data_IF_400984164818
#
_entry.id   IF_400984164818
#
_cell.length_a   1.000
_cell.length_b   1.000
_cell.length_c   1.000
_cell.angle_alpha   90.00
_cell.angle_beta   90.00
_cell.angle_gamma   90.00
#
_symmetry.space_group_name_H-M   'P 1'
#
loop_
_entity.id
_entity.type
_entity.pdbx_description
1 polymer ?
#
# COMPACT_ATOMS: atom_id res chain seq x y z
N UNK A 1 -9.49 12.18 16.49
CA UNK A 1 -8.77 13.98 16.94
C UNK A 1 -8.72 14.79 15.27
N UNK A 2 -8.45 14.41 14.24
CA UNK A 2 -8.81 14.88 12.90
C UNK A 2 -9.95 14.25 12.38
N UNK A 3 -10.04 13.21 11.89
CA UNK A 3 -11.19 12.92 11.39
C UNK A 3 -12.71 13.40 12.25
N UNK A 4 -12.97 12.93 13.26
CA UNK A 4 -14.01 13.55 14.01
C UNK A 4 -13.94 14.91 14.66
N UNK A 5 -12.82 16.07 14.03
CA UNK A 5 -13.08 16.93 14.33
C UNK A 5 -13.73 17.63 12.40
N UNK A 6 -13.84 16.92 11.98
CA UNK A 6 -13.65 16.66 10.23
C UNK A 6 -12.84 18.04 9.54
N UNK A 7 -11.64 17.80 10.21
CA UNK A 7 -10.42 18.51 9.72
C UNK A 7 -9.41 17.50 8.64
N UNK A 8 -8.57 18.32 8.01
CA UNK A 8 -7.61 17.55 6.94
C UNK A 8 -6.56 17.53 7.86
N UNK A 9 -5.96 16.15 7.63
CA UNK A 9 -4.59 15.48 7.71
C UNK A 9 -4.09 15.14 6.52
N UNK A 10 -3.00 15.77 6.55
CA UNK A 10 -1.62 15.88 5.33
C UNK A 10 -0.67 14.56 5.78
N UNK A 11 -0.52 13.50 5.14
CA UNK A 11 0.28 12.20 5.48
C UNK A 11 1.24 12.76 4.25
N UNK A 12 2.62 12.68 4.15
CA UNK A 12 3.65 12.84 3.58
C UNK A 12 5.28 11.94 4.29
N UNK A 13 6.00 11.81 3.16
CA UNK A 13 7.22 11.73 3.27
C UNK A 13 8.07 12.39 2.43
N UNK A 14 9.52 12.27 2.09
CA UNK A 14 9.87 12.62 1.34
C UNK A 14 9.90 12.65 -0.34
N UNK A 15 9.38 11.37 -0.94
CA UNK A 15 8.88 11.57 -2.03
C UNK A 15 7.80 10.80 -2.04
N UNK A 16 7.10 10.39 -1.14
CA UNK A 16 5.16 10.07 -1.64
C UNK A 16 5.54 8.30 -1.85
N UNK A 17 6.54 7.79 -2.14
CA UNK A 17 6.08 6.48 -2.53
C UNK A 17 6.27 5.22 -1.33
N UNK A 18 6.96 5.59 -0.65
CA UNK A 18 7.03 4.18 0.53
C UNK A 18 6.51 4.62 2.02
N UNK A 19 7.10 5.12 2.63
CA UNK A 19 6.69 5.68 3.66
C UNK A 19 5.06 6.27 4.12
N UNK A 20 5.18 7.32 3.57
CA UNK A 20 3.08 7.84 3.60
C UNK A 20 2.38 6.89 2.62
N UNK A 21 2.78 6.11 1.98
CA UNK A 21 1.71 5.47 1.51
C UNK A 21 1.45 3.93 2.42
N UNK A 22 2.72 3.57 3.05
CA UNK A 22 2.15 2.14 3.90
C UNK A 22 1.26 2.97 5.45
N UNK A 23 1.61 4.13 5.97
CA UNK A 23 0.54 4.71 6.56
C UNK A 23 -1.03 5.30 6.07
N UNK A 24 -0.79 5.34 4.96
CA UNK A 24 -2.15 5.71 4.21
C UNK A 24 -2.45 4.38 3.68
N UNK A 25 -2.32 3.40 3.24
CA UNK A 25 -2.72 1.81 3.19
C UNK A 25 -3.46 1.62 4.48
N UNK A 26 -2.71 1.41 5.93
CA UNK A 26 -2.99 1.00 6.94
C UNK A 26 -4.23 1.72 7.73
N UNK A 27 -4.16 3.24 7.26
CA UNK A 27 -5.62 3.94 7.79
C UNK A 27 -6.68 3.46 6.60
N UNK A 28 -6.56 3.16 5.49
CA UNK A 28 -7.68 2.80 4.89
C UNK A 28 -8.34 1.55 4.94
N UNK A 29 -6.61 0.55 5.57
CA UNK A 29 -7.20 -0.81 5.90
C UNK A 29 -8.41 -1.00 7.22
N UNK A 30 -8.07 0.29 8.02
CA UNK A 30 -8.35 0.44 9.40
C UNK A 30 -9.70 1.12 9.58
N UNK A 31 -9.96 1.96 8.95
CA UNK A 31 -11.13 2.83 8.67
C UNK A 31 -12.46 2.13 7.64
N UNK A 32 -12.22 1.64 6.58
CA UNK A 32 -12.24 1.12 5.52
C UNK A 32 -12.91 -0.51 5.15
N UNK A 33 -12.53 -0.93 6.47
CA UNK A 33 -12.60 -2.37 6.77
C UNK A 33 -12.29 -3.41 5.75
N UNK A 34 -10.96 -2.95 4.93
CA UNK A 34 -10.38 -3.45 3.55
C UNK A 34 -9.26 -4.81 3.98
N UNK A 35 -9.22 -5.64 3.57
CA UNK A 35 -7.75 -5.93 3.57
C UNK A 35 -6.18 -5.57 2.97
N UNK A 36 -5.49 -6.16 2.83
CA UNK A 36 -3.73 -5.60 2.54
C UNK A 36 -4.22 -5.10 0.72
N UNK A 37 -4.02 -5.95 0.07
CA UNK A 37 -4.45 -6.48 -1.60
C UNK A 37 -5.45 -5.09 -1.45
N UNK A 38 -6.65 -4.87 -0.80
CA UNK A 38 -7.71 -4.08 -1.66
C UNK A 38 -7.45 -2.72 -0.90
N UNK A 39 -6.90 -2.66 0.16
CA UNK A 39 -6.53 -1.25 0.64
C UNK A 39 -5.19 -0.67 -0.55
N UNK A 40 -4.31 -1.39 -0.71
CA UNK A 40 -3.28 -0.97 -1.60
C UNK A 40 -3.86 -0.54 -2.52
N UNK A 41 -4.86 -1.44 -3.21
CA UNK A 41 -4.84 -0.72 -4.75
C UNK A 41 -5.49 0.40 -4.43
N UNK A 42 -7.08 0.34 -3.53
CA UNK A 42 -7.60 1.75 -3.23
C UNK A 42 -6.55 3.38 -3.13
N UNK A 43 -5.60 2.98 -2.46
CA UNK A 43 -4.86 4.06 -2.33
C UNK A 43 -3.54 4.08 -3.63
N UNK A 44 -3.45 2.96 -4.02
CA UNK A 44 -2.80 3.42 -5.66
C UNK A 44 -3.38 3.98 -6.92
N UNK A 45 -4.84 3.60 -6.27
CA UNK A 45 -5.87 4.21 -7.51
C UNK A 45 -5.95 6.19 -7.21
N UNK A 46 -6.00 6.42 -6.08
CA UNK A 46 -5.84 7.79 -5.72
C UNK A 46 -4.54 8.59 -5.52
N UNK A 47 -3.34 7.91 -6.19
CA UNK A 47 -2.08 8.50 -6.29
C UNK A 47 -1.50 8.24 -7.60
N UNK A 48 -2.45 8.72 -8.53
CA UNK A 48 -2.32 8.98 -9.41
C UNK A 48 -0.39 9.71 -10.20
N UNK A 49 -0.43 10.29 -9.71
CA UNK A 49 1.25 11.56 -9.83
C UNK A 49 2.49 10.63 -9.39
N UNK A 50 2.44 9.71 -8.33
CA UNK A 50 3.40 9.10 -7.78
C UNK A 50 2.93 7.32 -7.68
N UNK A 51 3.74 6.41 -8.09
CA UNK A 51 3.29 5.01 -7.84
C UNK A 51 4.17 5.23 -6.67
N UNK A 52 2.68 4.40 -5.91
CA UNK A 52 3.66 3.69 -4.58
C UNK A 52 4.35 2.26 -4.48
N UNK A 53 5.23 2.65 -3.78
CA UNK A 53 5.67 0.87 -3.64
C UNK A 53 6.40 1.38 -2.48
N UNK A 54 5.58 1.27 -1.40
CA UNK A 54 6.23 0.64 0.21
C UNK A 54 6.83 -0.55 0.32
N UNK A 55 7.87 -0.16 1.20
CA UNK A 55 9.04 -1.70 1.53
C UNK A 55 8.40 -3.00 1.57
N UNK A 56 9.21 -4.36 1.30
CA UNK A 56 8.73 -5.16 1.62
C UNK A 56 8.29 -5.58 2.83
N UNK A 57 9.01 -4.53 3.93
CA UNK A 57 8.75 -5.24 5.77
C UNK A 57 7.93 -3.67 5.89
N UNK A 58 7.15 -3.31 4.85
CA UNK A 58 6.00 -2.41 5.34
C UNK A 58 4.48 -3.79 4.63
N UNK A 59 5.20 -4.08 4.10
CA UNK A 59 4.00 -4.80 3.07
C UNK A 59 3.99 -6.31 3.83
N UNK A 60 4.84 -6.82 4.39
CA UNK A 60 4.69 -8.22 5.80
C UNK A 60 4.03 -7.50 6.82
N UNK A 61 4.54 -5.97 7.72
CA UNK A 61 3.77 -5.68 8.33
C UNK A 61 2.28 -5.15 8.62
N UNK A 62 1.82 -5.17 7.57
CA UNK A 62 0.65 -5.14 6.94
C UNK A 62 0.18 -5.68 6.58
N UNK A 63 0.47 -6.94 6.34
CA UNK A 63 0.29 -8.63 6.04
C UNK A 63 -0.50 -9.12 7.55
N UNK A 64 0.66 -9.06 8.43
CA UNK A 64 0.38 -9.14 9.87
C UNK A 64 -0.73 -8.47 10.61
N UNK A 65 -0.75 -7.07 10.32
CA UNK A 65 -1.76 -6.29 10.77
C UNK A 65 -3.27 -6.95 10.30
N UNK A 66 -3.42 -7.31 8.89
CA UNK A 66 -4.48 -8.19 8.40
C UNK A 66 -5.11 -8.94 9.14
N UNK A 67 -4.15 -10.33 9.52
CA UNK A 67 -4.01 -11.27 10.06
C UNK A 67 -4.33 -11.22 11.21
N UNK A 68 -4.34 -9.81 11.97
CA UNK A 68 -4.32 -9.39 13.91
C UNK A 68 -6.06 -9.38 13.49
N UNK A 69 -6.70 -8.48 12.85
CA UNK A 69 -7.77 -7.51 12.39
C UNK A 69 -8.68 -8.90 12.31
N UNK A 70 -8.91 -9.53 11.38
CA UNK A 70 -9.29 -10.26 10.78
C UNK A 70 -9.42 -12.18 11.01
N UNK A 71 -8.40 -12.22 11.28
CA UNK A 71 -8.17 -13.90 11.98
C UNK A 71 -7.83 -14.58 10.43
N UNK A 72 -7.94 -14.03 9.45
CA UNK A 72 -7.54 -14.48 8.33
C UNK A 72 -6.79 -13.45 7.25
N UNK A 73 -5.54 -14.08 6.57
CA UNK A 73 -4.71 -13.29 5.37
C UNK A 73 -5.46 -13.21 4.07
N UNK A 74 -5.56 -12.19 3.38
CA UNK A 74 -6.12 -12.28 1.91
C UNK A 74 -5.51 -13.30 1.09
N UNK A 75 -3.90 -13.23 1.24
CA UNK A 75 -3.11 -13.87 0.28
C UNK A 75 -2.07 -14.01 1.15
N UNK A 76 -1.06 -15.09 1.16
CA UNK A 76 0.05 -16.06 1.83
C UNK A 76 0.86 -14.92 1.49
N UNK A 77 2.64 -14.94 2.50
CA UNK A 77 3.53 -14.09 1.86
C UNK A 77 4.09 -14.13 0.57
N UNK A 78 4.26 -15.12 0.82
CA UNK A 78 4.82 -15.91 -1.06
C UNK A 78 4.34 -15.64 -2.35
N UNK A 79 3.14 -15.79 -2.17
CA UNK A 79 1.92 -15.19 -3.50
C UNK A 79 1.96 -13.55 -3.65
N UNK A 80 2.35 -12.71 -2.20
CA UNK A 80 2.16 -11.35 -2.42
C UNK A 80 3.64 -11.30 -2.68
N UNK A 81 4.64 -11.29 -2.23
CA UNK A 81 6.03 -11.21 -2.95
C UNK A 81 5.74 -11.21 -4.27
N UNK A 82 5.32 -12.60 -5.02
CA UNK A 82 5.46 -12.46 -6.39
C UNK A 82 4.49 -11.77 -6.97
N UNK A 83 3.41 -11.36 -6.83
CA UNK A 83 2.28 -10.25 -7.49
C UNK A 83 2.96 -8.77 -7.54
N UNK A 84 3.75 -8.56 -6.26
CA UNK A 84 4.80 -7.13 -5.97
C UNK A 84 6.12 -7.78 -7.38
N UNK A 85 6.75 -8.29 -7.28
CA UNK A 85 7.36 -8.43 -8.03
C UNK A 85 7.27 -8.39 -9.57
N UNK A 86 6.02 -8.97 -10.09
CA UNK A 86 5.36 -8.86 -11.23
C UNK A 86 4.93 -7.85 -11.87
N UNK A 87 4.00 -7.08 -10.72
CA UNK A 87 3.69 -5.46 -10.84
C UNK A 87 4.99 -3.93 -10.79
N UNK A 88 5.96 -4.54 -10.10
CA UNK A 88 7.16 -4.00 -10.53
C UNK A 88 8.28 -4.16 -11.87
N UNK A 89 7.80 -5.40 -12.60
CA UNK A 89 8.63 -5.89 -13.76
C UNK A 89 8.10 -5.00 -14.58
N UNK A 90 6.51 -4.69 -14.74
CA UNK A 90 5.69 -3.67 -15.73
C UNK A 90 6.59 -2.34 -15.77
N UNK A 91 7.10 -1.82 -14.26
CA UNK A 91 8.02 -0.31 -14.52
C UNK A 91 9.38 -0.70 -15.15
N UNK A 92 10.14 -1.72 -15.21
CA UNK A 92 11.57 -1.67 -15.57
C UNK A 92 11.14 -2.25 -17.27
N UNK A 93 10.15 -2.62 -17.59
CA UNK A 93 10.26 -2.60 -19.22
C UNK A 93 9.59 -1.44 -19.79
N UNK A 94 8.80 -0.55 -19.12
CA UNK A 94 8.86 1.03 -19.40
C UNK A 94 10.19 1.60 -19.81
N UNK A 95 11.34 1.74 -18.71
CA UNK A 95 12.40 2.18 -18.24
C UNK A 95 13.18 2.13 -19.16
N UNK A 96 13.13 0.28 -19.81
CA UNK A 96 14.28 0.03 -20.57
C UNK A 96 14.05 0.39 -22.52
N UNK A 97 12.54 0.49 -22.58
CA UNK A 97 11.76 0.83 -23.97
C UNK A 97 12.38 2.49 -23.90
N UNK A 98 12.43 3.18 -23.34
CA UNK A 98 12.92 4.56 -23.42
C UNK A 98 14.28 4.97 -23.23
N UNK A 99 15.34 3.90 -23.16
CA UNK A 99 16.65 3.66 -23.82
C UNK A 99 16.92 3.67 -25.07
#
# INVERSE_FOLDING_TARGET
DARQKKGICLIHCRVGVSRSAAIAICYVMKHLNLGLVEAYLFVRARRLNVIIQPNLKFMYEMLQLEQQRSGTITMTWPVLCNEINHLNALYKDCLEAEK
#
